data_IF_659456232724
#
_entry.id   IF_659456232724
#
_cell.length_a   1.000
_cell.length_b   1.000
_cell.length_c   1.000
_cell.angle_alpha   90.00
_cell.angle_beta   90.00
_cell.angle_gamma   90.00
#
_symmetry.space_group_name_H-M   'P 1'
#
loop_
_entity.id
_entity.type
_entity.pdbx_description
1 polymer ?
#
# COMPACT_ATOMS: atom_id res chain seq x y z
N UNK A 1 45.24 1.76 23.82
CA UNK A 1 44.27 1.97 22.54
C UNK A 1 43.71 0.85 22.17
N UNK A 2 42.20 0.41 22.38
CA UNK A 2 41.72 -0.75 22.14
C UNK A 2 40.97 -0.24 20.96
N UNK A 3 41.08 -0.67 19.99
CA UNK A 3 39.74 0.36 18.53
C UNK A 3 38.65 -0.64 18.78
N UNK A 4 37.56 0.30 18.93
CA UNK A 4 35.66 -0.34 19.25
C UNK A 4 35.64 -1.24 17.42
N UNK A 5 35.92 -2.28 17.89
CA UNK A 5 35.18 -3.15 16.59
C UNK A 5 34.10 -2.82 16.25
N UNK A 6 33.27 -1.75 16.02
CA UNK A 6 32.22 -1.49 15.27
C UNK A 6 31.58 -2.74 14.52
N UNK A 7 30.50 -3.32 15.68
CA UNK A 7 29.67 -4.49 15.29
C UNK A 7 29.15 -4.30 13.93
N UNK A 8 29.85 -4.55 12.95
CA UNK A 8 28.82 -4.43 11.65
C UNK A 8 27.63 -4.79 11.70
N UNK A 9 26.47 -4.90 11.83
CA UNK A 9 24.98 -5.32 12.44
C UNK A 9 24.83 -5.68 10.77
N UNK A 10 24.29 -6.94 10.19
CA UNK A 10 24.41 -7.06 8.55
C UNK A 10 23.42 -6.55 8.54
N UNK A 11 22.89 -5.98 7.35
CA UNK A 11 21.87 -5.12 6.72
C UNK A 11 20.78 -6.07 6.55
N UNK A 12 19.75 -5.52 7.08
CA UNK A 12 18.69 -6.02 6.87
C UNK A 12 18.15 -7.04 5.54
N UNK A 13 17.62 -7.71 5.16
CA UNK A 13 17.02 -8.69 3.73
C UNK A 13 16.39 -7.86 3.45
N UNK A 14 15.61 -7.81 2.25
CA UNK A 14 14.12 -7.34 1.65
C UNK A 14 13.01 -8.33 2.00
N UNK A 15 13.16 -9.29 2.84
CA UNK A 15 11.70 -9.90 3.29
C UNK A 15 11.91 -9.59 4.17
N UNK A 16 12.51 -9.28 5.49
CA UNK A 16 12.45 -8.86 6.66
C UNK A 16 12.07 -7.29 6.23
N UNK A 17 12.71 -6.32 6.02
CA UNK A 17 12.25 -4.42 5.92
C UNK A 17 10.71 -4.91 5.13
N UNK A 18 10.24 -5.74 4.23
CA UNK A 18 8.86 -5.89 3.80
C UNK A 18 7.88 -6.15 5.00
N UNK A 19 8.42 -7.24 5.92
CA UNK A 19 7.81 -8.01 7.06
C UNK A 19 7.74 -6.81 7.76
N UNK A 20 8.57 -6.04 8.47
CA UNK A 20 8.63 -5.07 9.57
C UNK A 20 8.11 -3.61 9.00
N UNK A 21 8.10 -3.17 8.14
CA UNK A 21 7.57 -2.41 7.00
C UNK A 21 5.49 -2.36 7.32
N UNK A 22 5.30 -3.67 6.76
CA UNK A 22 4.06 -3.83 7.12
C UNK A 22 3.56 -4.00 8.38
N UNK A 23 3.97 -5.30 9.25
CA UNK A 23 3.57 -4.93 11.22
C UNK A 23 3.81 -3.46 11.39
N UNK A 24 4.68 -2.84 11.30
CA UNK A 24 4.69 -0.94 11.33
C UNK A 24 3.32 -0.03 10.69
N UNK A 25 2.86 -0.41 9.81
CA UNK A 25 2.04 0.18 9.27
C UNK A 25 0.34 -0.47 10.10
N UNK A 26 0.68 -2.05 10.28
CA UNK A 26 -0.95 -2.53 10.68
C UNK A 26 -1.02 -2.01 12.07
N UNK A 27 0.32 -1.86 12.72
CA UNK A 27 0.01 -1.11 14.39
C UNK A 27 -0.24 0.13 14.03
N UNK A 28 0.40 1.37 13.14
CA UNK A 28 -0.16 2.51 12.74
C UNK A 28 -1.72 2.38 12.68
N UNK A 29 -1.70 1.39 11.87
CA UNK A 29 -3.41 1.97 11.41
C UNK A 29 -4.65 1.51 12.76
N UNK A 30 -3.98 0.56 13.46
CA UNK A 30 -4.80 0.00 15.08
C UNK A 30 -4.26 0.87 15.95
N UNK A 31 -3.51 1.98 15.97
CA UNK A 31 -3.01 2.88 17.27
C UNK A 31 -4.19 3.33 17.39
N UNK A 32 -4.52 3.40 19.26
CA UNK A 32 -5.50 3.97 20.34
C UNK A 32 -4.90 5.64 20.33
N UNK A 33 -3.45 5.54 20.38
CA UNK A 33 -3.19 6.88 20.26
C UNK A 33 -3.16 8.12 19.40
N UNK A 34 -3.16 9.22 19.67
CA UNK A 34 -3.37 10.24 18.64
C UNK A 34 -1.92 10.23 17.41
N UNK A 35 -2.25 10.48 16.02
CA UNK A 35 -1.66 10.61 15.27
C UNK A 35 -0.78 10.78 15.10
N UNK A 36 -0.66 12.14 16.05
CA UNK A 36 0.65 12.92 15.79
C UNK A 36 1.48 12.74 17.52
N UNK A 37 1.24 11.81 18.10
CA UNK A 37 2.45 11.12 19.35
C UNK A 37 4.02 10.28 18.71
N UNK A 38 4.60 11.20 19.99
CA UNK A 38 5.70 10.37 19.31
C UNK A 38 5.93 9.03 19.31
N UNK A 39 5.30 8.54 19.99
CA UNK A 39 5.40 6.78 19.35
C UNK A 39 4.76 6.10 18.02
N UNK A 40 3.87 7.16 17.74
CA UNK A 40 3.13 6.62 16.42
C UNK A 40 3.83 7.10 15.29
N UNK A 41 4.52 8.64 15.74
CA UNK A 41 5.43 9.38 14.32
C UNK A 41 6.71 8.49 14.35
N UNK A 42 7.73 7.25 15.65
CA UNK A 42 8.62 6.96 15.50
C UNK A 42 8.37 5.59 14.47
N UNK A 43 7.31 5.06 14.96
CA UNK A 43 6.83 3.94 13.91
C UNK A 43 6.62 4.15 12.02
N UNK A 44 5.80 5.38 12.37
CA UNK A 44 5.71 5.76 10.78
C UNK A 44 7.27 6.27 10.15
N UNK A 45 8.36 7.18 10.96
CA UNK A 45 9.30 7.51 10.42
C UNK A 45 10.33 5.58 10.05
N UNK A 46 10.15 4.82 11.12
CA UNK A 46 11.24 3.73 11.18
C UNK A 46 10.22 2.94 9.01
N UNK A 47 8.93 3.12 9.34
CA UNK A 47 8.38 2.45 8.89
C UNK A 47 8.73 2.74 7.08
N UNK A 48 8.89 4.20 6.59
CA UNK A 48 9.00 4.21 5.59
C UNK A 48 10.96 4.26 5.29
N UNK A 49 11.41 4.65 6.17
CA UNK A 49 13.06 3.85 6.24
C UNK A 49 13.01 2.61 5.47
N UNK A 50 12.50 2.16 6.29
CA UNK A 50 13.02 0.44 5.52
C UNK A 50 11.63 -0.11 4.19
N UNK A 51 11.09 0.77 3.86
CA UNK A 51 10.12 0.95 2.43
C UNK A 51 11.29 1.45 1.68
N UNK A 52 11.64 2.54 1.79
CA UNK A 52 12.87 2.89 0.71
C UNK A 52 14.31 2.63 0.36
N UNK A 53 14.50 1.24 1.63
CA UNK A 53 15.38 0.32 1.39
C UNK A 53 15.08 -0.66 0.27
N UNK A 54 13.64 -1.09 0.73
CA UNK A 54 13.01 -1.87 0.21
C UNK A 54 12.88 -1.66 -0.96
N UNK A 55 12.65 -0.65 -1.72
CA UNK A 55 12.34 0.00 -2.91
C UNK A 55 14.03 0.12 -3.63
N UNK A 56 14.71 0.58 -2.80
CA UNK A 56 16.19 0.62 -3.73
C UNK A 56 16.15 -0.81 -3.96
N UNK A 57 16.41 -1.83 -2.96
CA UNK A 57 16.90 -3.43 -3.49
C UNK A 57 15.81 -3.92 -4.51
N UNK A 58 14.45 -3.39 -4.45
CA UNK A 58 13.64 -3.74 -5.68
C UNK A 58 14.21 -3.48 -7.22
N UNK A 59 14.51 -2.00 -7.02
CA UNK A 59 14.90 -1.51 -8.53
C UNK A 59 16.55 -1.64 -8.77
N UNK A 60 17.16 -2.55 -7.85
CA UNK A 60 18.57 -3.52 -8.05
C UNK A 60 18.33 -4.82 -8.94
N UNK A 61 17.40 -5.35 -7.89
CA UNK A 61 17.03 -6.53 -8.66
C UNK A 61 16.22 -6.79 -9.89
N UNK A 62 15.52 -5.97 -10.17
CA UNK A 62 14.79 -5.42 -11.74
C UNK A 62 13.30 -6.36 -11.36
N UNK A 63 12.86 -6.67 -10.21
CA UNK A 63 11.87 -8.14 -10.04
C UNK A 63 10.95 -7.52 -10.63
N UNK A 64 10.26 -6.48 -11.29
CA UNK A 64 9.26 -5.67 -12.04
C UNK A 64 9.37 -5.40 -13.34
N UNK A 65 9.88 -5.94 -14.22
CA UNK A 65 9.94 -5.56 -15.52
C UNK A 65 8.35 -5.31 -16.26
N UNK A 66 8.50 -3.99 -16.87
CA UNK A 66 7.18 -3.36 -17.60
C UNK A 66 6.44 -4.04 -18.67
N UNK A 67 7.43 -5.19 -19.43
CA UNK A 67 7.12 -6.55 -20.63
C UNK A 67 7.01 -7.75 -20.00
N UNK A 68 6.77 -7.85 -18.75
CA UNK A 68 6.33 -9.30 -17.86
C UNK A 68 4.65 -9.36 -17.53
N UNK A 69 3.91 -10.16 -17.71
CA UNK A 69 2.82 -10.44 -17.19
C UNK A 69 2.61 -10.93 -15.59
N UNK A 70 1.81 -10.67 -15.16
CA UNK A 70 1.55 -10.80 -13.33
C UNK A 70 1.75 -12.53 -13.39
N UNK A 71 1.47 -13.36 -14.50
CA UNK A 71 2.06 -14.83 -14.30
C UNK A 71 3.42 -14.84 -14.19
N UNK A 72 3.77 -14.54 -14.55
CA UNK A 72 5.73 -14.39 -14.77
C UNK A 72 6.01 -13.89 -13.48
N UNK A 73 5.48 -13.11 -12.38
CA UNK A 73 6.24 -13.03 -11.18
C UNK A 73 6.01 -14.29 -10.72
N UNK A 74 7.43 -14.53 -9.58
CA UNK A 74 7.24 -15.31 -8.69
C UNK A 74 5.71 -15.35 -7.31
N UNK A 75 5.48 -16.25 -7.21
CA UNK A 75 4.48 -16.04 -5.98
C UNK A 75 4.44 -15.43 -5.18
N UNK A 76 6.23 -15.18 -4.54
CA UNK A 76 6.75 -15.02 -3.14
C UNK A 76 6.81 -13.68 -3.47
N UNK A 77 7.26 -13.13 -4.34
CA UNK A 77 7.57 -11.43 -5.19
C UNK A 77 6.52 -10.85 -5.25
N UNK A 78 5.02 -11.29 -5.62
CA UNK A 78 3.92 -10.90 -5.73
C UNK A 78 3.74 -9.52 -4.40
N UNK A 79 4.00 -9.54 -3.30
CA UNK A 79 4.00 -8.85 -2.06
C UNK A 79 4.65 -7.76 -2.59
N UNK A 80 5.74 -7.79 -3.28
CA UNK A 80 6.28 -6.86 -2.80
C UNK A 80 5.88 -5.53 -3.98
N UNK A 81 4.94 -5.59 -5.14
CA UNK A 81 3.99 -4.92 -5.85
C UNK A 81 3.45 -3.70 -4.84
N UNK A 82 2.95 -4.20 -3.44
CA UNK A 82 2.53 -3.08 -2.82
C UNK A 82 3.39 -2.46 -2.03
N UNK A 83 5.26 -2.10 -2.17
CA UNK A 83 5.53 -1.46 -1.69
C UNK A 83 5.37 0.22 -1.77
N UNK A 84 5.21 0.36 -3.12
CA UNK A 84 5.26 2.20 -3.10
C UNK A 84 2.68 2.94 -2.71
N UNK A 85 2.47 0.94 -2.24
CA UNK A 85 0.88 1.21 -1.82
C UNK A 85 1.13 1.72 0.20
N UNK A 86 2.09 0.27 0.26
CA UNK A 86 3.07 0.86 1.97
C UNK A 86 3.21 2.61 1.83
N UNK A 87 4.15 2.75 1.34
CA UNK A 87 4.97 3.96 1.02
C UNK A 87 4.03 5.34 1.10
N UNK A 88 2.79 5.34 -0.01
CA UNK A 88 1.70 6.24 0.54
C UNK A 88 0.90 6.00 1.50
N UNK A 89 0.79 4.65 1.79
CA UNK A 89 -0.51 4.63 3.09
C UNK A 89 0.52 5.62 4.45
N UNK A 90 2.08 5.38 4.46
CA UNK A 90 3.17 5.33 5.98
C UNK A 90 2.51 6.94 5.42
N UNK A 91 3.13 7.66 4.12
CA UNK A 91 3.19 8.98 4.39
C UNK A 91 2.30 9.97 4.56
N UNK A 92 0.99 9.34 4.68
CA UNK A 92 -0.21 9.71 5.07
C UNK A 92 -0.44 10.07 6.41
N UNK A 93 0.92 9.21 7.16
CA UNK A 93 0.36 9.42 9.14
C UNK A 93 1.37 10.28 9.36
N UNK A 94 2.12 11.24 8.53
CA UNK A 94 3.11 11.72 8.94
C UNK A 94 2.44 13.01 9.92
N UNK A 95 3.07 13.90 11.01
CA UNK A 95 2.18 14.61 11.82
C UNK A 95 2.98 16.10 11.73
N UNK A 96 3.53 16.17 10.82
CA UNK A 96 4.39 17.60 10.91
C UNK A 96 3.19 18.43 9.74
N UNK A 97 2.52 19.14 10.53
CA UNK A 97 1.73 20.30 10.16
C UNK A 97 2.35 21.30 8.59
N UNK A 98 3.43 22.22 9.01
CA UNK A 98 4.25 22.81 8.01
C UNK A 98 4.83 21.85 6.64
N UNK A 99 4.61 20.79 6.81
CA UNK A 99 5.42 20.08 5.80
C UNK A 99 4.44 18.84 5.05
N UNK A 100 3.16 19.27 5.39
CA UNK A 100 1.44 18.26 5.07
C UNK A 100 1.35 18.69 3.46
N UNK A 101 2.03 19.75 2.95
CA UNK A 101 1.49 19.86 1.38
C UNK A 101 2.14 18.56 0.91
N UNK A 102 3.87 19.02 1.26
CA UNK A 102 5.08 18.04 0.72
C UNK A 102 4.63 16.05 0.93
N UNK A 103 4.10 16.02 2.36
CA UNK A 103 3.74 14.53 2.71
C UNK A 103 2.59 14.08 1.34
N UNK A 104 1.24 14.83 1.41
CA UNK A 104 0.48 14.44 0.64
C UNK A 104 0.72 14.82 -0.85
N UNK A 105 1.60 15.49 -1.11
CA UNK A 105 2.14 15.18 -3.15
C UNK A 105 3.11 13.86 -3.14
N UNK A 106 3.54 13.75 -2.15
CA UNK A 106 4.77 12.31 -2.13
C UNK A 106 3.83 11.14 -2.22
N UNK A 107 2.50 10.89 -0.84
CA UNK A 107 1.94 10.07 -0.83
C UNK A 107 1.05 9.89 -1.95
N UNK A 108 0.66 10.83 -3.05
CA UNK A 108 0.10 10.60 -4.22
C UNK A 108 1.16 10.40 -5.27
N UNK A 109 2.44 10.43 -5.18
CA UNK A 109 3.23 9.76 -6.31
C UNK A 109 2.99 8.44 -6.07
N UNK A 110 3.44 8.12 -4.83
CA UNK A 110 3.69 6.31 -4.51
C UNK A 110 2.33 5.95 -4.76
N UNK A 111 1.05 6.23 -4.33
CA UNK A 111 -0.03 5.91 -5.08
C UNK A 111 -0.37 6.04 -6.53
N UNK A 112 -0.01 6.61 -7.22
CA UNK A 112 0.03 6.74 -8.52
C UNK A 112 1.24 5.59 -9.30
N UNK A 113 2.07 5.76 -8.64
CA UNK A 113 3.30 4.43 -9.09
C UNK A 113 2.32 2.77 -8.63
N UNK A 114 1.98 3.20 -7.76
CA UNK A 114 1.36 1.54 -7.38
C UNK A 114 0.11 1.16 -8.57
N UNK A 115 -0.86 2.04 -8.70
CA UNK A 115 -2.10 1.59 -9.48
C UNK A 115 -1.09 1.98 -10.61
N UNK A 116 -0.12 2.88 -11.38
CA UNK A 116 0.26 2.11 -12.62
C UNK A 116 1.01 0.55 -12.80
N UNK A 117 1.78 0.52 -11.76
CA UNK A 117 1.59 -0.89 -11.52
C UNK A 117 0.95 -1.97 -12.32
N UNK A 118 0.25 -1.57 -11.10
CA UNK A 118 -1.28 -2.69 -10.96
C UNK A 118 -1.98 -2.93 -12.53
N UNK A 119 -2.03 -1.85 -13.14
CA UNK A 119 -2.70 -1.34 -14.49
C UNK A 119 -1.69 -2.08 -15.43
N UNK A 120 -0.11 -2.21 -15.17
CA UNK A 120 0.51 -2.19 -16.65
C UNK A 120 0.76 -4.06 -16.03
N UNK A 121 0.42 -4.58 -15.04
CA UNK A 121 0.80 -6.15 -14.62
C UNK A 121 -1.27 -6.53 -14.94
N UNK A 122 -1.76 -5.94 -15.13
CA UNK A 122 -3.25 -5.97 -15.25
C UNK A 122 -4.02 -6.92 -14.03
N UNK A 123 -4.14 -6.46 -12.78
CA UNK A 123 -4.28 -6.72 -11.49
C UNK A 123 -5.80 -6.73 -11.22
N UNK A 124 -6.25 -5.85 -11.80
CA UNK A 124 -7.74 -4.83 -12.05
C UNK A 124 -7.86 -4.22 -12.83
N UNK A 125 -9.07 -4.23 -13.57
CA UNK A 125 -9.44 -3.19 -14.11
C UNK A 125 -10.12 -1.88 -13.53
N UNK A 126 -9.43 -0.62 -13.97
CA UNK A 126 -9.54 0.39 -13.54
C UNK A 126 -9.55 1.60 -14.29
N UNK A 127 -9.66 3.35 -14.15
CA UNK A 127 -9.08 4.16 -15.06
C UNK A 127 -8.07 4.58 -13.99
N UNK A 128 -6.78 5.27 -14.51
CA UNK A 128 -5.69 5.82 -13.74
C UNK A 128 -6.38 7.59 -13.33
N UNK A 129 -6.46 7.69 -12.05
CA UNK A 129 -6.87 9.42 -12.17
C UNK A 129 -5.67 10.17 -12.89
N UNK A 130 -6.49 10.88 -13.44
CA UNK A 130 -5.67 12.32 -14.36
C UNK A 130 -4.47 12.75 -13.72
N UNK A 131 -3.25 13.29 -14.25
CA UNK A 131 -2.28 13.72 -13.60
C UNK A 131 -2.12 15.14 -14.57
N UNK A 132 -2.69 16.12 -13.93
CA UNK A 132 -2.53 17.11 -14.27
C UNK A 132 -0.52 17.89 -14.54
N UNK A 133 -0.48 16.99 -15.85
CA UNK A 133 0.77 17.14 -16.28
C UNK A 133 0.36 18.56 -17.06
N UNK A 134 0.68 19.77 -17.21
CA UNK A 134 0.79 20.88 -17.91
C UNK A 134 0.86 20.57 -19.32
N UNK A 135 -0.57 20.80 -19.90
CA UNK A 135 -0.63 21.32 -21.23
C UNK A 135 -0.56 22.73 -20.87
N UNK A 136 0.13 23.58 -21.22
CA UNK A 136 0.22 24.96 -21.69
C UNK A 136 -0.70 25.21 -22.65
N UNK A 137 -2.05 25.29 -22.61
CA UNK A 137 -3.29 25.56 -23.35
C UNK A 137 -4.18 26.64 -22.33
N UNK A 138 -3.57 28.00 -22.23
CA UNK A 138 -4.34 29.08 -21.94
C UNK A 138 -4.95 29.19 -20.55
N UNK A 139 -4.61 30.18 -19.73
CA UNK A 139 -5.97 31.02 -18.86
C UNK A 139 -6.72 31.34 -19.45
N UNK A 140 -7.63 30.72 -19.20
CA UNK A 140 -9.05 31.50 -18.70
C UNK A 140 -9.42 31.36 -17.42
N UNK A 141 -9.13 32.08 -16.45
CA UNK A 141 -9.60 32.28 -15.42
C UNK A 141 -11.28 32.16 -15.06
N UNK A 142 -12.11 30.79 -15.16
CA UNK A 142 -13.59 30.74 -15.58
C UNK A 142 -13.55 29.98 -13.84
N UNK A 143 -13.12 30.42 -12.68
CA UNK A 143 -13.45 30.70 -11.03
C UNK A 143 -14.83 30.51 -11.56
N UNK A 144 -15.56 29.86 -11.99
CA UNK A 144 -17.39 29.42 -11.30
C UNK A 144 -17.51 27.95 -10.51
N UNK A 145 -17.84 28.57 -9.32
CA UNK A 145 -17.82 27.44 -8.80
C UNK A 145 -19.49 27.03 -9.43
N UNK A 146 -19.27 26.30 -10.69
CA UNK A 146 -20.45 25.60 -11.00
C UNK A 146 -20.79 24.37 -10.13
N UNK A 147 -21.93 24.06 -9.73
CA UNK A 147 -22.68 23.21 -8.75
C UNK A 147 -22.82 22.20 -9.52
N UNK A 148 -22.37 21.11 -8.96
CA UNK A 148 -21.96 19.91 -9.96
C UNK A 148 -23.58 19.74 -10.23
N UNK A 149 -23.92 18.94 -11.58
CA UNK A 149 -25.39 18.51 -12.13
C UNK A 149 -25.57 17.49 -11.11
N UNK A 150 -26.85 17.64 -11.03
CA UNK A 150 -27.37 16.15 -10.45
C UNK A 150 -27.16 14.72 -10.78
N UNK A 151 -27.07 15.01 -11.54
CA UNK A 151 -26.49 13.42 -12.71
C UNK A 151 -24.70 13.53 -12.58
N UNK A 152 -24.35 14.13 -12.21
CA UNK A 152 -22.50 14.38 -11.36
C UNK A 152 -23.00 13.93 -9.92
N UNK A 153 -23.86 14.16 -8.79
CA UNK A 153 -23.71 13.82 -8.07
C UNK A 153 -24.14 12.49 -7.96
N UNK A 154 -25.39 12.27 -8.45
CA UNK A 154 -25.59 10.56 -8.68
C UNK A 154 -24.61 9.86 -9.01
N UNK A 155 -23.96 9.74 -9.65
CA UNK A 155 -22.51 9.27 -10.19
C UNK A 155 -22.09 8.67 -9.25
N UNK A 156 -21.31 10.28 -9.12
CA UNK A 156 -20.42 10.46 -7.72
C UNK A 156 -20.91 9.77 -6.64
N UNK A 157 -22.05 9.72 -6.38
CA UNK A 157 -22.84 8.60 -4.91
C UNK A 157 -22.95 7.02 -5.22
N UNK A 158 -22.75 7.18 -6.54
CA UNK A 158 -22.96 5.59 -7.35
C UNK A 158 -21.92 4.74 -7.53
N UNK A 159 -20.80 5.65 -7.81
CA UNK A 159 -19.71 4.78 -7.87
C UNK A 159 -18.99 4.82 -6.38
N UNK A 160 -19.45 6.19 -5.14
CA UNK A 160 -18.79 5.14 -3.93
C UNK A 160 -19.86 3.97 -3.16
N UNK A 161 -21.10 3.92 -3.76
CA UNK A 161 -21.13 2.44 -2.95
C UNK A 161 -20.81 1.37 -3.80
N UNK A 162 -20.51 1.60 -5.03
CA UNK A 162 -19.90 0.35 -5.93
C UNK A 162 -18.63 0.23 -4.98
N UNK A 163 -17.97 0.74 -4.69
CA UNK A 163 -16.59 1.00 -4.51
C UNK A 163 -16.91 0.27 -2.69
N UNK A 164 -17.99 0.81 -2.49
CA UNK A 164 -17.76 0.16 -0.80
C UNK A 164 -18.65 -1.43 -0.94
N UNK A 165 -19.43 -1.51 -1.94
CA UNK A 165 -19.82 -2.71 -1.83
C UNK A 165 -18.74 -4.02 -2.27
N UNK A 166 -17.99 -3.23 -3.31
CA UNK A 166 -16.64 -4.22 -3.68
C UNK A 166 -16.09 -4.32 -2.63
N UNK A 167 -15.69 -3.53 -1.92
CA UNK A 167 -14.90 -3.13 -0.33
C UNK A 167 -15.06 -4.73 0.38
N UNK A 168 -16.60 -4.14 0.80
CA UNK A 168 -16.93 -5.42 1.57
C UNK A 168 -16.99 -6.61 1.07
N UNK A 169 -17.42 -7.08 -0.57
CA UNK A 169 -17.78 -8.29 -0.59
C UNK A 169 -16.13 -9.45 -0.91
N UNK A 170 -14.80 -8.11 -1.28
CA UNK A 170 -13.54 -8.73 -0.58
C UNK A 170 -13.43 -9.09 0.52
N UNK A 171 -13.32 -8.33 1.32
CA UNK A 171 -13.37 -8.52 2.66
C UNK A 171 -14.00 -10.23 3.14
N UNK A 172 -15.44 -9.92 2.73
CA UNK A 172 -16.21 -11.38 3.00
C UNK A 172 -15.20 -12.45 2.38
N UNK A 173 -14.84 -12.14 0.77
CA UNK A 173 -14.58 -13.34 0.59
C UNK A 173 -13.40 -14.04 1.10
N UNK A 174 -12.24 -12.90 1.30
CA UNK A 174 -11.27 -13.26 1.84
C UNK A 174 -11.61 -14.09 3.72
N UNK A 175 -12.38 -13.80 4.50
CA UNK A 175 -12.72 -14.34 5.60
C UNK A 175 -13.28 -15.84 5.47
N UNK A 176 -14.09 -16.19 4.51
CA UNK A 176 -14.22 -17.28 4.39
C UNK A 176 -13.40 -18.46 3.53
N UNK A 177 -12.43 -17.83 3.24
CA UNK A 177 -11.72 -18.46 2.35
C UNK A 177 -10.65 -18.77 3.66
N UNK A 178 -10.50 -18.33 4.28
CA UNK A 178 -9.83 -18.05 5.35
C UNK A 178 -10.37 -19.41 6.32
N UNK A 179 -11.64 -19.26 6.72
CA UNK A 179 -12.84 -20.53 7.76
C UNK A 179 -12.81 -21.66 6.90
N UNK A 180 -12.61 -21.73 5.51
CA UNK A 180 -12.27 -22.65 4.83
C UNK A 180 -11.21 -23.75 4.95
N UNK A 181 -10.27 -22.81 4.87
CA UNK A 181 -8.63 -23.44 5.77
C UNK A 181 -8.89 -23.82 6.87
N UNK A 182 -9.06 -22.68 7.57
CA UNK A 182 -9.18 -23.54 9.44
C UNK A 182 -10.33 -24.65 9.23
N UNK A 183 -11.36 -24.79 8.65
CA UNK A 183 -12.22 -25.83 8.93
C UNK A 183 -11.29 -27.18 8.60
N UNK A 184 -10.27 -26.85 7.05
CA UNK A 184 -9.88 -28.43 6.59
C UNK A 184 -8.34 -28.41 7.66
N UNK A 185 -7.90 -27.84 8.13
CA UNK A 185 -6.50 -28.04 9.31
C UNK A 185 -7.63 -28.37 10.27
N UNK A 186 -8.75 -28.25 10.88
CA UNK A 186 -9.14 -28.81 11.63
C UNK A 186 -9.68 -30.32 11.16
N UNK A 187 -10.33 -30.58 9.95
CA UNK A 187 -10.89 -31.51 9.79
C UNK A 187 -9.42 -32.54 9.17
N UNK A 188 -8.29 -32.38 8.71
CA UNK A 188 -7.10 -33.11 8.53
C UNK A 188 -6.54 -33.41 9.55
N UNK A 189 -6.36 -32.24 10.96
CA UNK A 189 -5.43 -32.53 11.80
C UNK A 189 -5.70 -32.68 13.40
N UNK A 190 -6.98 -32.82 13.18
CA UNK A 190 -7.75 -33.06 14.67
C UNK A 190 -8.75 -34.34 14.29
N UNK A 191 -9.22 -34.49 13.10
CA UNK A 191 -10.12 -35.55 13.22
C UNK A 191 -9.07 -36.85 12.73
N UNK A 192 -8.14 -36.74 12.55
CA UNK A 192 -7.10 -37.94 12.61
C UNK A 192 -7.02 -38.94 13.51
N UNK A 193 -7.46 -38.68 15.02
CA UNK A 193 -7.35 -39.32 15.71
C UNK A 193 -8.03 -40.53 16.47
N UNK A 194 -9.24 -40.76 15.87
CA UNK A 194 -10.15 -42.23 15.89
C UNK A 194 -10.14 -43.12 15.26
N UNK A 195 -9.27 -43.48 14.81
CA UNK A 195 -9.09 -44.95 14.18
C UNK A 195 -8.05 -45.79 14.28
N UNK A 196 -8.22 -46.67 15.63
CA UNK A 196 -7.05 -47.97 15.59
C UNK A 196 -8.41 -48.94 16.62
#
# INVERSE_FOLDING_TARGET
>A
MAAAEEEELPLPRLPELFDISRQLLDEVEVATEPTGSREVQEKVSKGLQHLKQAAEMLAQLDLFSRNEDLEEIASTDLKYLMVPAFQGALAMKQGNSSKRLDHLQWAREHFLNYLSQCQHYHVAEFELPKTKNNSAENNTASSSMAQPSLVAMASQRQAKIERWVSNYNLKTAQWQVLLQRVHVFLFVFLGGAGGQ
#
